data_IF_612445075437
#
_entry.id   IF_612445075437
#
_cell.length_a   1.000
_cell.length_b   1.000
_cell.length_c   1.000
_cell.angle_alpha   90.00
_cell.angle_beta   90.00
_cell.angle_gamma   90.00
#
_symmetry.space_group_name_H-M   'P 1'
#
loop_
_entity.id
_entity.type
_entity.pdbx_description
1 polymer ?
#
# COMPACT_ATOMS: atom_id res chain seq x y z
N UNK A 1 14.18 -2.88 3.41
CA UNK A 1 13.53 -2.21 2.06
C UNK A 1 12.32 -1.66 1.76
N UNK A 2 12.10 -0.87 0.34
CA UNK A 2 11.14 0.19 0.28
C UNK A 2 10.27 0.02 -0.69
N UNK A 3 9.72 0.76 -0.18
CA UNK A 3 8.24 1.04 -1.34
C UNK A 3 7.71 2.56 -1.74
N UNK A 4 7.08 2.42 -2.34
CA UNK A 4 6.75 3.80 -3.15
C UNK A 4 5.17 3.72 -3.24
N UNK A 5 4.72 4.96 -2.56
CA UNK A 5 3.20 4.89 -2.45
C UNK A 5 2.60 6.34 -3.11
N UNK A 6 1.40 6.34 -3.97
CA UNK A 6 0.92 7.91 -4.18
C UNK A 6 -0.22 7.49 -3.78
N UNK A 7 -0.89 8.82 -3.02
CA UNK A 7 -2.62 9.32 -3.40
C UNK A 7 -2.21 10.07 -4.53
N UNK A 8 -3.27 9.56 -5.56
CA UNK A 8 -3.35 10.61 -7.11
C UNK A 8 -3.92 11.81 -6.87
N UNK A 9 -3.56 12.56 -7.44
CA UNK A 9 -4.24 13.94 -8.22
C UNK A 9 -4.23 14.68 -9.59
N UNK A 10 -5.13 14.45 -9.73
CA UNK A 10 -4.90 15.22 -11.27
C UNK A 10 -5.10 16.71 -11.58
N UNK A 11 -5.54 17.46 -10.80
CA UNK A 11 -6.08 19.45 -10.95
C UNK A 11 -4.53 19.37 -10.15
N UNK A 12 -4.28 19.61 -9.34
CA UNK A 12 -2.97 20.27 -8.61
C UNK A 12 -1.87 19.11 -8.49
N UNK A 13 -0.95 19.83 -8.41
CA UNK A 13 0.50 19.09 -8.03
C UNK A 13 0.83 18.44 -6.70
N UNK A 14 -0.05 19.71 -5.75
CA UNK A 14 0.60 20.00 -4.17
C UNK A 14 -0.99 19.30 -3.67
N UNK A 15 -2.00 18.46 -4.31
CA UNK A 15 -2.41 17.47 -4.11
C UNK A 15 -2.28 16.10 -4.05
N UNK A 16 -1.31 15.76 -4.70
CA UNK A 16 -0.60 14.64 -4.51
C UNK A 16 0.12 14.12 -3.58
N UNK A 17 0.05 13.42 -3.21
CA UNK A 17 1.03 13.10 -1.87
C UNK A 17 1.64 11.47 -2.45
N UNK A 18 2.83 11.63 -2.10
CA UNK A 18 3.85 10.95 -2.39
C UNK A 18 4.78 10.41 -1.15
N UNK A 19 5.26 9.00 -0.72
CA UNK A 19 5.56 8.75 0.35
C UNK A 19 6.85 7.37 -0.23
N UNK A 20 7.49 7.57 0.29
CA UNK A 20 8.82 6.62 0.23
C UNK A 20 8.50 5.69 1.98
N UNK A 21 8.13 4.37 1.90
CA UNK A 21 7.85 3.38 2.90
C UNK A 21 9.31 2.71 2.99
N UNK A 22 10.19 2.68 4.38
CA UNK A 22 11.41 1.21 4.47
C UNK A 22 10.92 0.75 5.49
N UNK A 23 10.76 -0.56 5.74
CA UNK A 23 11.27 -1.56 6.99
C UNK A 23 12.58 -1.72 7.27
N UNK A 24 12.89 -0.85 8.45
CA UNK A 24 14.07 -1.20 9.15
C UNK A 24 13.75 -2.20 10.65
N UNK A 25 14.68 -3.57 10.01
CA UNK A 25 15.02 -4.05 11.29
C UNK A 25 15.99 -3.90 12.04
N UNK A 26 15.46 -3.58 13.44
CA UNK A 26 16.36 -3.19 14.35
C UNK A 26 16.98 -4.86 15.02
N UNK A 27 18.49 -4.80 14.96
CA UNK A 27 19.26 -5.73 15.45
C UNK A 27 19.44 -5.90 16.77
N UNK A 28 19.01 -7.82 16.98
CA UNK A 28 19.21 -8.16 18.24
C UNK A 28 20.33 -7.97 18.78
N UNK A 29 20.57 -6.89 19.86
CA UNK A 29 21.93 -7.20 20.33
C UNK A 29 21.60 -8.72 21.39
N UNK A 30 22.85 -9.17 20.40
CA UNK A 30 23.44 -10.20 21.52
C UNK A 30 23.47 -10.04 22.49
N UNK A 31 22.63 -9.97 23.26
CA UNK A 31 22.61 -10.07 25.47
C UNK A 31 23.62 -11.07 25.41
N UNK A 32 25.19 -10.19 25.62
CA UNK A 32 26.44 -10.95 25.91
C UNK A 32 26.22 -11.56 26.69
N UNK A 33 25.56 -12.60 26.79
CA UNK A 33 25.41 -13.81 28.26
C UNK A 33 26.97 -14.03 28.84
N UNK A 34 27.59 -13.46 29.87
CA UNK A 34 28.74 -13.90 30.91
C UNK A 34 28.16 -15.78 30.42
N UNK A 35 29.37 -16.41 30.22
CA UNK A 35 29.05 -17.72 30.62
C UNK A 35 30.05 -17.86 31.74
N UNK A 36 29.12 -17.97 32.81
CA UNK A 36 29.47 -18.36 34.42
C UNK A 36 29.51 -19.95 34.79
N UNK A 37 30.30 -20.22 34.28
CA UNK A 37 30.58 -21.88 34.11
C UNK A 37 30.43 -22.20 35.89
N UNK A 38 28.57 -22.82 35.88
CA UNK A 38 28.49 -23.44 37.01
C UNK A 38 27.79 -24.79 36.45
N UNK A 39 28.07 -25.75 36.94
CA UNK A 39 27.62 -27.27 36.58
C UNK A 39 26.46 -27.61 37.64
N UNK A 40 25.21 -27.53 37.13
CA UNK A 40 24.49 -27.42 37.93
C UNK A 40 23.61 -29.03 36.97
N UNK A 41 22.19 -29.52 38.02
CA UNK A 41 21.74 -30.68 36.89
C UNK A 41 21.20 -30.45 36.62
N UNK A 42 20.93 -30.97 35.14
CA UNK A 42 19.89 -30.74 33.80
C UNK A 42 18.38 -30.70 34.54
N UNK A 43 17.50 -29.85 34.91
CA UNK A 43 16.39 -30.39 34.26
C UNK A 43 15.99 -29.66 32.82
N UNK A 44 15.01 -30.42 32.27
CA UNK A 44 14.46 -30.67 30.99
C UNK A 44 13.64 -29.24 30.63
N UNK A 45 14.59 -28.31 30.07
CA UNK A 45 14.21 -26.95 29.78
C UNK A 45 12.69 -26.64 28.98
N UNK A 46 11.48 -25.89 29.63
CA UNK A 46 10.18 -26.14 28.83
C UNK A 46 10.79 -25.20 27.22
N UNK A 47 10.59 -26.23 25.94
CA UNK A 47 11.04 -25.11 24.87
C UNK A 47 10.09 -24.11 24.89
N UNK A 48 10.10 -23.22 25.18
CA UNK A 48 9.49 -21.55 25.49
C UNK A 48 9.61 -21.21 23.31
N UNK A 49 8.46 -21.64 22.98
CA UNK A 49 7.65 -21.48 21.73
C UNK A 49 7.61 -19.69 21.48
N UNK A 50 8.75 -19.38 22.30
CA UNK A 50 8.19 -17.93 21.99
C UNK A 50 9.35 -17.81 20.48
N UNK A 51 8.92 -17.85 19.40
CA UNK A 51 8.94 -16.77 18.16
C UNK A 51 9.50 -15.79 18.27
N UNK A 52 10.63 -15.86 18.23
CA UNK A 52 11.84 -14.47 18.49
C UNK A 52 10.78 -13.18 17.27
N UNK A 53 9.81 -12.23 18.17
CA UNK A 53 9.28 -11.13 17.52
C UNK A 53 10.86 -10.22 16.72
N UNK A 54 10.84 -10.79 15.80
CA UNK A 54 11.96 -9.68 14.99
C UNK A 54 11.20 -8.30 15.43
N UNK A 55 11.88 -7.25 16.35
CA UNK A 55 11.52 -5.62 16.08
C UNK A 55 12.06 -4.73 14.99
N UNK A 56 11.01 -3.75 14.33
CA UNK A 56 11.04 -3.42 13.45
C UNK A 56 10.77 -2.31 13.44
N UNK A 57 11.00 -0.66 12.54
CA UNK A 57 10.65 0.63 12.69
C UNK A 57 10.51 0.69 10.82
N UNK A 58 9.53 1.10 10.49
CA UNK A 58 8.98 1.91 9.48
C UNK A 58 9.54 3.29 9.38
N UNK A 59 9.89 4.00 8.42
CA UNK A 59 10.74 4.73 8.11
C UNK A 59 9.94 4.79 7.18
N UNK A 60 9.26 6.41 6.87
CA UNK A 60 8.65 6.94 5.87
C UNK A 60 9.02 7.94 5.35
N UNK A 61 9.89 8.31 4.32
CA UNK A 61 10.16 9.43 3.75
C UNK A 61 8.63 10.62 3.33
N UNK A 62 8.39 11.12 3.52
CA UNK A 62 7.54 12.12 2.85
C UNK A 62 8.27 13.11 1.51
N UNK A 63 7.54 13.02 0.83
CA UNK A 63 8.20 13.72 -0.69
C UNK A 63 7.63 14.70 -1.07
N UNK A 64 8.35 15.96 -1.31
CA UNK A 64 7.73 17.04 -1.63
C UNK A 64 7.30 16.96 -3.04
N UNK A 65 6.04 16.89 -3.48
CA UNK A 65 5.29 17.15 -5.06
C UNK A 65 5.49 18.12 -5.88
N UNK A 66 5.67 19.01 -5.02
CA UNK A 66 6.27 20.56 -5.51
C UNK A 66 7.36 21.31 -5.39
N UNK A 67 8.56 21.83 -5.83
CA UNK A 67 9.84 21.86 -5.81
C UNK A 67 10.84 21.23 -6.13
N UNK A 68 12.60 21.70 -5.56
CA UNK A 68 13.49 20.73 -6.19
C UNK A 68 13.34 19.14 -6.40
N UNK A 69 13.53 18.85 -7.29
CA UNK A 69 13.41 17.13 -7.72
C UNK A 69 12.24 16.32 -8.09
N UNK A 70 11.08 17.25 -7.74
CA UNK A 70 9.25 16.47 -8.01
C UNK A 70 8.72 17.13 -8.58
N UNK A 71 8.75 18.76 -8.75
CA UNK A 71 8.09 19.49 -9.68
C UNK A 71 9.15 20.81 -9.65
N UNK A 72 9.24 21.14 -10.57
CA UNK A 72 9.62 22.41 -11.27
C UNK A 72 8.81 23.69 -10.41
N UNK A 73 9.72 24.65 -9.95
CA UNK A 73 8.92 25.81 -9.09
C UNK A 73 7.92 26.51 -10.61
N UNK A 74 6.74 26.52 -10.25
CA UNK A 74 5.86 27.12 -11.27
C UNK A 74 4.65 26.18 -11.60
N UNK A 75 5.24 25.02 -11.36
CA UNK A 75 3.77 24.06 -11.83
C UNK A 75 2.38 24.17 -11.45
N UNK A 76 1.79 25.44 -11.74
CA UNK A 76 0.53 25.90 -11.65
C UNK A 76 -0.39 25.39 -12.42
N UNK A 77 -0.50 24.03 -12.83
CA UNK A 77 -1.51 23.08 -13.76
C UNK A 77 -1.97 21.81 -13.26
N UNK A 78 -3.01 20.97 -13.80
CA UNK A 78 -3.24 20.31 -14.08
C UNK A 78 -2.10 19.16 -13.57
N UNK A 79 -2.16 17.86 -13.12
CA UNK A 79 -0.75 16.93 -12.93
C UNK A 79 -0.96 16.50 -14.59
N UNK A 80 0.36 16.47 -15.46
CA UNK A 80 0.56 15.26 -16.23
C UNK A 80 1.02 13.84 -15.67
N UNK A 81 0.40 13.39 -16.59
CA UNK A 81 0.39 11.96 -16.42
C UNK A 81 1.78 11.38 -16.91
N UNK A 82 2.40 11.63 -17.84
CA UNK A 82 3.54 10.82 -18.10
C UNK A 82 4.92 11.82 -17.64
N UNK A 83 4.49 13.19 -17.17
CA UNK A 83 5.93 13.54 -16.39
C UNK A 83 5.35 12.94 -14.80
N UNK A 84 4.10 12.73 -13.93
CA UNK A 84 4.53 12.02 -12.81
C UNK A 84 4.70 10.62 -13.11
N UNK A 85 4.08 9.82 -14.27
CA UNK A 85 5.19 8.64 -14.19
C UNK A 85 6.83 8.65 -14.72
N UNK A 86 7.07 9.85 -14.93
CA UNK A 86 8.49 10.08 -15.04
C UNK A 86 9.60 9.97 -13.77
N UNK A 87 8.51 10.96 -12.99
CA UNK A 87 9.82 11.28 -11.63
C UNK A 87 9.31 10.25 -10.56
N UNK A 88 8.43 9.25 -10.76
CA UNK A 88 7.94 8.31 -10.39
C UNK A 88 9.30 7.37 -10.52
N UNK A 89 9.35 6.95 -11.91
CA UNK A 89 9.95 6.08 -12.34
C UNK A 89 11.61 6.35 -11.71
N UNK A 90 11.91 7.46 -11.95
CA UNK A 90 13.49 7.77 -11.68
C UNK A 90 13.72 7.99 -10.24
N UNK A 91 12.66 8.64 -9.19
CA UNK A 91 12.65 8.12 -8.09
C UNK A 91 12.69 6.87 -7.32
N UNK A 92 12.13 5.26 -8.00
CA UNK A 92 12.43 4.15 -7.80
C UNK A 92 13.99 4.11 -8.27
N UNK A 93 14.07 4.58 -9.29
CA UNK A 93 15.80 4.10 -9.85
C UNK A 93 16.58 4.47 -8.96
N UNK A 94 16.58 5.51 -8.25
CA UNK A 94 17.55 6.13 -7.32
C UNK A 94 17.48 5.23 -5.81
N UNK A 95 16.37 5.24 -5.36
CA UNK A 95 15.77 4.42 -4.50
C UNK A 95 15.79 2.76 -4.34
N UNK A 96 16.08 2.35 -5.71
CA UNK A 96 15.80 1.03 -5.69
C UNK A 96 14.91 0.33 -5.13
N UNK A 97 13.79 1.08 -5.94
CA UNK A 97 12.10 0.53 -5.35
C UNK A 97 11.77 -0.26 -6.95
N UNK A 98 11.15 -1.29 -5.45
CA UNK A 98 10.41 -1.99 -7.09
C UNK A 98 9.04 -2.42 -7.44
N UNK A 99 8.42 -1.72 -6.01
CA UNK A 99 6.72 -2.26 -5.89
C UNK A 99 6.20 -0.50 -5.95
N UNK A 100 5.51 -0.08 -6.40
CA UNK A 100 4.62 1.44 -6.57
C UNK A 100 3.12 1.15 -6.36
N UNK A 101 2.78 1.28 -4.80
CA UNK A 101 1.04 1.45 -4.85
C UNK A 101 0.38 2.59 -5.11
N UNK A 102 -0.56 2.97 -6.00
CA UNK A 102 -1.38 4.08 -6.81
C UNK A 102 -2.42 4.08 -6.03
N UNK A 103 -3.60 5.09 -5.36
CA UNK A 103 -4.24 4.70 -5.30
C UNK A 103 -5.32 5.51 -6.59
N UNK A 104 -5.79 4.54 -7.10
CA UNK A 104 -6.63 5.27 -8.19
C UNK A 104 -7.06 3.79 -9.35
N UNK A 105 -7.96 4.18 -10.27
CA UNK A 105 -8.00 2.41 -10.92
C UNK A 105 -6.79 2.52 -11.87
N UNK A 106 -6.77 1.06 -11.73
CA UNK A 106 -5.72 0.83 -12.90
C UNK A 106 -6.31 0.63 -14.55
N UNK A 107 -7.39 -0.13 -14.37
CA UNK A 107 -8.26 -0.44 -15.60
C UNK A 107 -9.58 -0.21 -15.60
N UNK A 108 -10.17 -0.75 -16.69
CA UNK A 108 -11.47 -1.06 -16.80
C UNK A 108 -12.17 -1.69 -16.23
N UNK A 109 -13.55 -2.07 -16.21
CA UNK A 109 -14.25 -3.72 -16.23
C UNK A 109 -14.03 -4.18 -17.22
N UNK A 110 -14.34 -6.13 -17.05
CA UNK A 110 -14.01 -6.34 -17.97
C UNK A 110 -15.76 -7.10 -18.23
N UNK A 111 -16.04 -6.47 -19.46
CA UNK A 111 -17.11 -7.37 -20.38
C UNK A 111 -18.08 -8.51 -19.50
N UNK A 112 -16.77 -9.72 -18.92
CA UNK A 112 -17.37 -10.99 -18.91
C UNK A 112 -17.05 -11.03 -17.47
N UNK A 113 -17.03 -10.29 -16.55
CA UNK A 113 -17.00 -10.37 -15.24
C UNK A 113 -18.43 -10.39 -14.63
N UNK A 114 -19.13 -10.36 -15.53
CA UNK A 114 -20.59 -10.57 -14.92
C UNK A 114 -21.61 -9.15 -13.91
N UNK A 115 -20.30 -8.59 -14.21
CA UNK A 115 -21.20 -6.85 -13.20
C UNK A 115 -21.61 -5.40 -14.30
N UNK A 116 -22.38 -5.14 -13.85
CA UNK A 116 -23.24 -4.05 -14.68
C UNK A 116 -21.89 -2.68 -15.05
N UNK A 117 -21.47 -2.44 -13.95
CA UNK A 117 -20.70 -0.90 -13.99
C UNK A 117 -19.03 -1.52 -12.78
N UNK A 118 -19.04 -2.10 -12.49
CA UNK A 118 -17.90 -2.02 -11.65
C UNK A 118 -16.70 -3.11 -12.13
N UNK A 119 -15.88 -2.75 -11.58
CA UNK A 119 -14.13 -3.94 -11.51
C UNK A 119 -15.09 -4.73 -10.61
N UNK A 120 -14.54 -6.44 -10.35
CA UNK A 120 -14.85 -7.16 -9.16
C UNK A 120 -14.28 -6.67 -7.95
N UNK A 121 -12.78 -5.75 -7.83
CA UNK A 121 -12.07 -5.20 -6.56
C UNK A 121 -13.17 -4.23 -6.05
N UNK A 122 -13.65 -3.50 -7.02
CA UNK A 122 -14.82 -2.14 -6.72
C UNK A 122 -15.96 -2.43 -6.40
N UNK A 123 -16.42 -3.53 -6.58
CA UNK A 123 -17.70 -4.41 -5.97
C UNK A 123 -17.49 -4.75 -5.01
N UNK A 124 -16.05 -5.70 -4.38
CA UNK A 124 -15.64 -6.02 -3.47
C UNK A 124 -15.34 -5.22 -1.90
N UNK A 125 -14.72 -4.07 -2.32
CA UNK A 125 -14.75 -3.02 -1.77
C UNK A 125 -15.87 -2.01 -1.54
N UNK A 126 -16.72 -1.80 -2.41
CA UNK A 126 -17.40 -0.85 -2.13
C UNK A 126 -16.92 0.58 -2.34
N UNK A 127 -16.16 0.40 -3.57
CA UNK A 127 -15.14 1.81 -3.76
C UNK A 127 -16.29 2.92 -4.43
N UNK A 128 -15.79 4.59 -4.15
CA UNK A 128 -16.89 5.99 -4.26
C UNK A 128 -17.30 6.07 -5.77
N UNK A 129 -15.88 5.37 -6.53
CA UNK A 129 -16.30 5.44 -8.21
C UNK A 129 -16.09 4.18 -8.46
N UNK A 130 -16.92 3.74 -9.79
CA UNK A 130 -16.88 2.56 -9.97
C UNK A 130 -16.62 2.44 -11.91
N UNK A 131 -15.59 2.12 -12.30
CA UNK A 131 -14.59 2.20 -13.71
C UNK A 131 -15.38 0.55 -14.57
N UNK A 132 -16.31 1.76 -15.13
CA UNK A 132 -17.33 0.69 -16.45
C UNK A 132 -16.80 0.06 -17.61
N UNK A 133 -17.30 0.03 -19.04
CA UNK A 133 -16.55 -0.53 -19.77
C UNK A 133 -15.83 1.03 -20.14
N UNK A 134 -14.87 1.01 -21.11
CA UNK A 134 -14.41 2.13 -21.32
C UNK A 134 -14.92 3.70 -21.87
N UNK A 135 -14.21 4.72 -20.88
CA UNK A 135 -15.24 6.00 -21.12
C UNK A 135 -16.30 5.81 -19.93
N UNK A 136 -16.54 4.85 -19.59
CA UNK A 136 -17.82 4.94 -18.40
C UNK A 136 -17.73 4.73 -17.02
N UNK A 137 -17.59 6.08 -16.44
CA UNK A 137 -17.12 6.02 -14.86
C UNK A 137 -18.38 6.46 -13.72
N UNK A 138 -18.63 5.59 -12.84
CA UNK A 138 -19.94 6.36 -12.05
C UNK A 138 -19.39 6.67 -10.82
N UNK A 139 -19.92 8.26 -10.17
CA UNK A 139 -19.91 8.99 -10.69
C UNK A 139 -19.67 9.62 -11.82
N UNK A 140 -20.21 10.04 -13.10
CA UNK A 140 -19.47 10.65 -14.20
C UNK A 140 -18.32 12.07 -13.66
N UNK A 141 -18.36 12.50 -12.13
CA UNK A 141 -17.64 13.23 -11.70
C UNK A 141 -16.01 12.48 -11.45
N UNK A 142 -15.88 11.82 -11.17
CA UNK A 142 -14.77 10.79 -11.11
C UNK A 142 -14.48 10.63 -12.39
N UNK A 143 -14.58 10.52 -13.90
CA UNK A 143 -14.14 10.01 -14.98
C UNK A 143 -13.14 10.91 -15.30
N UNK A 144 -12.95 12.04 -15.12
CA UNK A 144 -11.47 12.67 -15.77
C UNK A 144 -10.32 12.28 -14.88
N UNK A 145 -10.64 11.76 -13.44
CA UNK A 145 -9.57 11.17 -12.62
C UNK A 145 -9.32 9.93 -12.63
N UNK A 146 -10.10 8.95 -13.04
CA UNK A 146 -10.23 7.19 -13.64
C UNK A 146 -9.24 7.35 -14.94
N UNK A 147 -9.92 8.47 -15.54
CA UNK A 147 -8.85 8.74 -17.19
C UNK A 147 -7.73 8.73 -16.90
N UNK A 148 -7.71 9.83 -16.10
CA UNK A 148 -6.09 10.08 -15.64
C UNK A 148 -5.20 8.93 -14.85
N UNK A 149 -5.45 8.36 -13.90
CA UNK A 149 -4.75 7.33 -13.48
C UNK A 149 -4.48 6.42 -14.24
N UNK A 150 -5.70 5.64 -15.46
CA UNK A 150 -5.25 5.08 -16.16
C UNK A 150 -3.96 5.41 -17.16
N UNK A 151 -3.71 6.60 -17.47
CA UNK A 151 -2.89 7.24 -17.77
C UNK A 151 -1.47 7.18 -17.47
N UNK A 152 -1.61 7.20 -16.25
CA UNK A 152 -0.40 7.06 -15.29
C UNK A 152 0.24 5.43 -15.24
N UNK A 153 -0.91 4.21 -14.75
CA UNK A 153 -0.34 3.60 -15.17
C UNK A 153 0.36 3.21 -16.63
N UNK A 154 -0.55 3.27 -17.91
CA UNK A 154 -0.05 3.10 -19.16
C UNK A 154 1.25 4.07 -18.93
N UNK A 155 1.58 5.26 -18.72
CA UNK A 155 2.88 5.50 -18.88
C UNK A 155 4.06 5.12 -18.15
N UNK A 156 3.84 4.55 -16.40
CA UNK A 156 4.54 3.82 -16.00
C UNK A 156 4.98 2.21 -16.67
N UNK A 157 3.54 1.64 -17.22
CA UNK A 157 4.11 0.48 -18.06
C UNK A 157 4.92 0.61 -18.94
N UNK A 158 5.29 1.53 -19.87
CA UNK A 158 5.79 1.79 -21.04
C UNK A 158 7.31 2.19 -20.97
N UNK A 159 7.71 2.20 -19.17
CA UNK A 159 9.02 2.66 -18.35
C UNK A 159 9.40 1.08 -17.66
N UNK A 160 8.61 -0.37 -17.84
CA UNK A 160 9.27 -1.27 -17.57
C UNK A 160 8.21 -1.71 -16.71
N UNK A 161 7.17 -1.09 -16.08
CA UNK A 161 6.66 -1.36 -14.99
C UNK A 161 5.69 -2.28 -15.53
N UNK A 162 4.92 -3.29 -14.35
CA UNK A 162 4.13 -4.37 -14.68
C UNK A 162 2.89 -4.05 -13.84
N UNK A 163 2.12 -4.56 -14.31
CA UNK A 163 0.72 -4.82 -12.94
C UNK A 163 0.71 -5.83 -12.38
N UNK A 164 0.67 -5.97 -11.05
CA UNK A 164 0.49 -7.00 -10.59
C UNK A 164 -0.97 -8.33 -10.83
N UNK A 165 -0.30 -9.66 -10.98
CA UNK A 165 -0.62 -10.42 -11.32
C UNK A 165 -0.94 -11.69 -10.88
N UNK A 166 -1.39 -12.59 -11.46
CA UNK A 166 -1.06 -14.13 -11.00
C UNK A 166 -0.16 -14.67 -10.70
N UNK A 167 1.03 -14.51 -11.29
CA UNK A 167 2.61 -14.81 -11.10
C UNK A 167 3.20 -14.07 -10.30
N UNK A 168 3.20 -12.76 -10.34
CA UNK A 168 3.55 -11.63 -9.25
C UNK A 168 2.80 -11.98 -7.89
N UNK A 169 1.88 -12.31 -7.78
CA UNK A 169 1.13 -12.15 -6.37
C UNK A 169 1.69 -13.23 -6.13
N UNK A 170 2.04 -13.21 -4.70
CA UNK A 170 2.91 -13.79 -3.63
C UNK A 170 1.83 -15.25 -3.36
N UNK A 171 2.30 -16.05 -3.22
CA UNK A 171 1.49 -17.79 -3.01
C UNK A 171 1.92 -17.89 -1.68
N UNK A 172 1.09 -18.37 -1.01
CA UNK A 172 0.80 -19.16 0.08
C UNK A 172 1.64 -20.17 0.17
N UNK A 173 1.82 -20.68 -1.45
CA UNK A 173 2.44 -21.97 -1.61
C UNK A 173 3.80 -22.56 -1.00
N UNK A 174 3.73 -22.87 0.53
CA UNK A 174 5.13 -23.39 0.62
C UNK A 174 6.39 -23.62 0.58
N UNK A 175 7.18 -23.45 0.17
CA UNK A 175 8.80 -24.24 0.33
C UNK A 175 9.01 -24.95 -0.82
N UNK A 176 9.18 -25.03 -2.02
CA UNK A 176 9.82 -25.35 -3.32
C UNK A 176 10.60 -24.40 -3.05
N UNK A 177 12.33 -25.14 -2.52
CA UNK A 177 13.97 -24.31 -2.95
C UNK A 177 13.72 -24.77 -4.86
N UNK A 178 14.09 -23.47 -5.50
CA UNK A 178 14.59 -23.72 -6.40
C UNK A 178 14.23 -22.56 -7.40
N UNK A 179 12.99 -21.73 -7.61
CA UNK A 179 12.67 -20.72 -8.70
C UNK A 179 13.33 -19.62 -7.89
N UNK A 180 13.97 -19.00 -8.53
CA UNK A 180 14.20 -17.50 -8.79
C UNK A 180 13.22 -17.27 -9.56
N UNK A 181 12.10 -16.24 -8.96
CA UNK A 181 11.43 -15.24 -9.39
C UNK A 181 12.30 -14.51 -9.71
N UNK A 182 12.20 -13.78 -11.45
CA UNK A 182 12.79 -12.70 -11.50
C UNK A 182 13.13 -11.73 -10.68
N UNK A 183 14.13 -11.83 -10.13
CA UNK A 183 13.92 -10.40 -8.64
C UNK A 183 14.50 -9.08 -8.99
N UNK A 184 14.33 -8.85 -10.42
CA UNK A 184 14.22 -7.81 -10.83
C UNK A 184 12.65 -6.74 -11.15
N UNK A 185 11.45 -7.96 -10.98
CA UNK A 185 10.27 -7.30 -11.77
C UNK A 185 9.78 -6.09 -11.05
N UNK A 186 9.27 -4.83 -11.65
CA UNK A 186 8.71 -3.97 -11.21
C UNK A 186 7.18 -4.10 -11.36
N UNK A 187 6.82 -3.49 -10.28
CA UNK A 187 5.38 -3.55 -9.90
C UNK A 187 4.30 -2.99 -9.85
N UNK A 188 3.19 -3.13 -10.50
CA UNK A 188 2.42 -2.04 -10.22
C UNK A 188 0.88 -1.92 -9.09
N UNK A 189 0.30 -1.79 -8.73
CA UNK A 189 -0.16 -1.83 -7.74
C UNK A 189 -1.61 -1.23 -7.16
N UNK A 190 -2.68 -1.51 -7.26
CA UNK A 190 -3.46 -0.53 -6.88
C UNK A 190 -3.91 -0.60 -5.63
N UNK A 191 -3.93 0.35 -4.66
CA UNK A 191 -4.15 0.41 -3.64
C UNK A 191 -5.38 1.54 -3.18
N UNK A 192 -6.37 1.60 -2.23
CA UNK A 192 -7.55 1.94 -2.06
C UNK A 192 -7.77 2.70 -0.37
N UNK A 193 -6.83 3.76 -0.29
CA UNK A 193 -6.92 4.24 1.19
C UNK A 193 -7.93 4.14 2.09
N UNK A 194 -9.45 4.35 1.36
CA UNK A 194 -10.25 4.04 2.05
C UNK A 194 -10.39 2.81 3.20
N UNK A 195 -10.41 1.56 2.08
CA UNK A 195 -10.71 0.56 2.53
C UNK A 195 -9.27 -0.20 3.46
N UNK A 196 -8.35 0.53 2.88
CA UNK A 196 -6.86 0.22 4.16
C UNK A 196 -6.97 0.50 5.55
N UNK A 197 -7.77 1.81 5.60
CA UNK A 197 -7.81 2.68 6.83
C UNK A 197 -8.88 1.23 7.88
N UNK A 198 -9.81 1.11 6.65
CA UNK A 198 -10.93 -0.11 7.81
C UNK A 198 -10.10 -1.68 8.23
N UNK A 199 -9.77 -2.23 6.72
CA UNK A 199 -8.82 -3.42 6.85
C UNK A 199 -8.28 -3.23 8.38
N UNK A 200 -7.14 -1.81 8.59
CA UNK A 200 -6.86 -1.86 9.89
C UNK A 200 -7.76 -1.70 11.04
N UNK A 201 -9.08 -1.72 11.14
CA UNK A 201 -9.89 -1.74 12.20
C UNK A 201 -9.86 0.37 12.72
N UNK A 202 -9.04 0.51 11.42
CA UNK A 202 -9.36 2.56 12.03
C UNK A 202 -10.13 3.41 10.97
N UNK A 203 -10.99 3.78 11.80
CA UNK A 203 -11.50 4.89 11.04
C UNK A 203 -11.02 5.79 9.84
N UNK A 204 -11.96 5.78 9.05
CA UNK A 204 -10.91 6.66 7.30
C UNK A 204 -11.28 8.44 8.05
N UNK A 205 -10.14 8.55 7.26
CA UNK A 205 -10.30 9.96 7.23
C UNK A 205 -11.38 10.89 6.62
N UNK A 206 -11.83 12.14 7.72
CA UNK A 206 -12.79 13.33 6.53
C UNK A 206 -12.41 12.87 5.25
N UNK A 207 -13.45 13.61 3.65
CA UNK A 207 -12.95 14.15 3.26
C UNK A 207 -11.67 15.30 3.32
N UNK A 208 -11.06 15.74 2.45
CA UNK A 208 -10.19 16.39 2.38
C UNK A 208 -10.63 17.99 2.65
N UNK A 209 -11.85 18.13 2.21
CA UNK A 209 -12.20 19.43 2.27
C UNK A 209 -12.78 19.84 3.73
N UNK A 210 -13.24 18.54 4.63
CA UNK A 210 -13.86 18.75 5.74
C UNK A 210 -13.06 18.51 7.20
N UNK A 211 -11.72 17.40 6.75
CA UNK A 211 -10.89 17.46 7.56
C UNK A 211 -9.98 18.68 8.08
N UNK A 212 -10.00 18.20 9.45
CA UNK A 212 -9.19 19.51 10.18
C UNK A 212 -7.74 18.72 10.59
N UNK A 213 -6.85 19.62 11.31
CA UNK A 213 -5.26 19.42 11.60
C UNK A 213 -5.70 18.19 12.56
N UNK A 214 -6.26 18.46 13.57
CA UNK A 214 -6.68 17.68 14.94
C UNK A 214 -6.65 16.23 14.49
N UNK A 215 -7.73 16.25 13.38
CA UNK A 215 -8.02 14.90 12.78
C UNK A 215 -7.37 14.16 12.24
N UNK A 216 -6.30 14.83 11.44
CA UNK A 216 -5.25 14.32 10.30
C UNK A 216 -3.87 13.72 11.66
N UNK A 217 -3.95 14.61 13.21
CA UNK A 217 -2.93 14.31 14.30
C UNK A 217 -3.40 12.85 14.92
N UNK A 218 -4.41 12.70 15.33
CA UNK A 218 -5.32 11.82 15.77
C UNK A 218 -5.62 10.14 14.98
N UNK A 219 -5.56 10.85 13.42
CA UNK A 219 -5.22 9.29 12.27
C UNK A 219 -4.35 8.96 12.51
N UNK A 220 -3.34 9.92 12.46
CA UNK A 220 -1.71 9.59 12.58
C UNK A 220 -1.08 8.71 13.82
N UNK A 221 -1.92 9.37 14.86
CA UNK A 221 -1.67 8.79 16.23
C UNK A 221 -2.13 7.12 16.05
N UNK A 222 -3.14 7.16 15.80
CA UNK A 222 -3.53 6.34 15.50
C UNK A 222 -3.23 4.75 15.21
N UNK A 223 -2.85 5.36 13.30
CA UNK A 223 -1.97 4.48 12.91
C UNK A 223 -0.38 3.91 13.32
N UNK A 224 0.32 5.45 14.48
CA UNK A 224 1.54 4.86 14.91
C UNK A 224 1.24 3.90 16.01
N UNK A 225 -0.01 3.68 16.83
CA UNK A 225 0.02 2.62 17.83
C UNK A 225 -0.09 1.62 17.40
N UNK A 226 -0.54 0.82 15.84
CA UNK A 226 -0.81 -0.41 15.15
C UNK A 226 1.14 -0.68 14.71
N UNK A 227 1.73 0.72 14.41
CA UNK A 227 2.56 0.53 13.04
C UNK A 227 3.76 1.48 13.92
N UNK A 228 5.41 0.74 13.79
CA UNK A 228 6.45 1.92 14.63
C UNK A 228 6.61 2.96 12.91
N UNK A 229 5.81 3.58 13.06
CA UNK A 229 6.17 4.42 11.70
C UNK A 229 6.71 6.08 12.57
N UNK A 230 7.77 6.36 11.75
CA UNK A 230 8.35 7.71 11.82
C UNK A 230 8.35 8.43 10.63
N UNK A 231 8.37 9.78 10.64
CA UNK A 231 7.94 10.73 9.70
C UNK A 231 8.75 11.38 9.56
N UNK A 232 9.61 12.46 8.63
CA UNK A 232 10.70 13.54 8.70
C UNK A 232 10.05 14.36 8.43
N UNK A 233 8.27 14.96 8.47
CA UNK A 233 7.69 15.88 9.07
C UNK A 233 6.16 15.53 9.29
N UNK A 234 5.16 15.83 9.51
CA UNK A 234 3.98 15.73 10.02
C UNK A 234 2.97 15.89 8.45
N UNK A 235 2.40 14.36 8.25
CA UNK A 235 1.79 13.92 7.11
C UNK A 235 0.50 15.54 6.62
N UNK A 236 0.26 15.70 5.78
CA UNK A 236 -0.98 16.18 5.25
C UNK A 236 -2.10 15.35 5.29
N UNK A 237 -3.64 15.27 4.54
CA UNK A 237 -4.45 14.57 3.91
C UNK A 237 -4.11 13.64 3.07
N UNK A 238 -3.45 14.14 2.02
CA UNK A 238 -2.53 13.06 1.16
C UNK A 238 -1.44 12.47 1.23
N UNK A 239 -0.79 12.47 1.90
CA UNK A 239 0.15 11.99 2.38
C UNK A 239 0.11 10.65 3.35
N UNK A 240 -1.14 11.02 4.57
CA UNK A 240 -1.46 10.02 5.23
C UNK A 240 -2.53 8.81 4.45
N UNK A 241 -2.97 9.24 3.23
CA UNK A 241 -3.96 8.19 2.71
C UNK A 241 -2.44 7.96 1.79
N UNK A 242 -1.53 8.22 1.39
CA UNK A 242 -0.18 7.51 0.76
C UNK A 242 0.07 6.85 1.91
N UNK A 243 0.47 7.20 2.82
CA UNK A 243 1.27 6.08 4.33
C UNK A 243 0.82 4.85 4.21
N UNK A 244 -0.89 4.84 4.27
CA UNK A 244 -2.18 3.59 5.11
C UNK A 244 -2.14 3.04 3.86
N UNK A 245 -2.12 3.43 2.49
CA UNK A 245 -2.59 2.54 1.21
C UNK A 245 -1.18 2.12 0.83
N UNK A 246 -0.13 2.32 1.60
CA UNK A 246 1.10 2.18 1.26
C UNK A 246 2.11 0.86 1.84
N UNK A 247 1.17 0.82 3.43
CA UNK A 247 1.89 -0.70 4.19
C UNK A 247 1.49 -1.45 3.52
N UNK A 248 0.59 -2.14 2.66
CA UNK A 248 0.79 -3.51 2.05
C UNK A 248 1.56 -3.93 1.12
N UNK A 249 2.41 -2.60 0.47
CA UNK A 249 3.87 -2.92 -0.37
C UNK A 249 4.40 -2.60 0.22
N UNK A 250 4.71 -3.30 1.60
CA UNK A 250 6.48 -3.72 2.35
C UNK A 250 5.74 -5.02 2.62
N UNK A 251 4.97 -5.62 2.90
CA UNK A 251 4.56 -7.10 3.57
C UNK A 251 4.44 -7.65 1.97
N UNK A 252 4.15 -7.29 0.23
CA UNK A 252 3.97 -7.54 -0.79
C UNK A 252 5.01 -7.58 -0.72
N UNK A 253 6.15 -6.74 -1.11
CA UNK A 253 7.83 -6.98 -1.37
C UNK A 253 8.48 -7.85 -0.19
N UNK A 254 8.63 -8.29 0.61
CA UNK A 254 8.75 -9.05 1.31
C UNK A 254 8.14 -10.63 1.37
N UNK A 255 6.85 -10.91 0.37
CA UNK A 255 6.59 -12.04 0.20
C UNK A 255 5.16 -12.76 1.30
N UNK A 256 5.20 -11.35 2.56
CA UNK A 256 4.48 -12.13 3.68
C UNK A 256 2.90 -11.71 3.71
N UNK A 257 2.48 -12.52 2.97
CA UNK A 257 1.29 -12.96 2.46
C UNK A 257 0.04 -12.99 3.30
N UNK A 258 0.49 -13.35 4.57
CA UNK A 258 -0.43 -13.51 5.72
C UNK A 258 -0.51 -11.82 6.18
N UNK A 259 -0.17 -10.91 5.80
CA UNK A 259 -0.35 -9.48 6.86
C UNK A 259 -0.84 -8.80 5.82
N UNK A 260 -1.33 -8.83 4.05
CA UNK A 260 -2.06 -8.68 2.97
C UNK A 260 -3.23 -9.17 2.83
N UNK A 261 -4.27 -8.54 2.40
CA UNK A 261 -5.62 -8.95 1.66
C UNK A 261 -5.83 -8.53 0.34
N UNK A 262 -5.16 -9.55 -0.73
CA UNK A 262 -5.60 -9.18 -2.09
C UNK A 262 -7.21 -9.22 -2.61
N UNK A 263 -7.63 -8.48 -3.38
CA UNK A 263 -8.85 -8.43 -3.87
C UNK A 263 -9.03 -8.27 -5.29
N UNK A 264 -10.07 -8.73 -5.85
CA UNK A 264 -10.45 -8.31 -7.18
C UNK A 264 -10.02 -10.02 -8.47
N UNK A 265 -9.85 -9.35 -9.55
CA UNK A 265 -9.25 -10.52 -10.35
C UNK A 265 -8.12 -9.96 -11.30
N UNK A 266 -7.31 -10.75 -11.83
CA UNK A 266 -6.14 -10.80 -12.50
C UNK A 266 -6.15 -9.63 -13.57
N UNK A 267 -5.25 -9.00 -13.30
CA UNK A 267 -5.25 -7.44 -14.58
C UNK A 267 -5.75 -8.91 -16.41
N UNK A 268 -6.21 -8.57 -16.86
CA UNK A 268 -5.62 -9.00 -18.62
C UNK A 268 -6.17 -7.91 -19.65
N UNK A 269 -6.17 -8.00 -20.90
CA UNK A 269 -6.03 -7.43 -22.22
C UNK A 269 -8.10 -8.00 -23.28
N UNK A 270 -8.61 -6.96 -22.86
CA UNK A 270 -9.46 -6.95 -23.99
C UNK A 270 -10.30 -5.80 -24.89
N UNK A 271 -10.10 -6.14 -26.27
CA UNK A 271 -9.73 -5.51 -27.44
C UNK A 271 -8.55 -4.37 -27.46
N UNK A 272 -7.12 -4.62 -26.62
CA UNK A 272 -6.34 -3.61 -26.73
C UNK A 272 -6.23 -2.83 -25.41
N UNK A 273 -7.22 -2.79 -24.24
CA UNK A 273 -7.28 -1.72 -23.06
C UNK A 273 -7.22 -3.23 -21.92
N UNK A 274 -6.26 -2.80 -20.82
CA UNK A 274 -6.33 -3.56 -19.85
C UNK A 274 -7.92 -2.94 -19.02
N UNK A 275 -8.03 -4.30 -18.37
CA UNK A 275 -9.61 -4.68 -17.61
C UNK A 275 -9.20 -5.68 -16.45
N UNK A 276 -10.24 -5.11 -15.21
CA UNK A 276 -10.04 -5.70 -13.86
C UNK A 276 -8.43 -5.75 -13.23
N UNK A 277 -8.45 -6.20 -12.56
CA UNK A 277 -7.11 -6.02 -11.49
C UNK A 277 -7.35 -5.94 -10.07
N UNK A 278 -5.94 -6.06 -9.45
CA UNK A 278 -6.10 -6.23 -7.71
C UNK A 278 -5.91 -5.53 -7.20
N UNK A 279 -6.61 -4.85 -6.15
CA UNK A 279 -6.42 -4.04 -4.67
C UNK A 279 -5.70 -4.93 -3.72
N UNK A 280 -4.71 -4.34 -2.97
CA UNK A 280 -4.10 -5.06 -2.10
C UNK A 280 -4.22 -3.38 -0.84
N UNK A 281 -4.81 -4.16 0.15
CA UNK A 281 -4.85 -3.96 1.44
C UNK A 281 -3.75 -4.09 2.80
N UNK A 282 -3.75 -3.55 3.42
CA UNK A 282 -2.72 -4.63 4.61
C UNK A 282 -4.34 -5.07 5.91
N UNK A 283 -3.47 -6.05 6.87
CA UNK A 283 -3.80 -6.41 7.15
C UNK A 283 -3.19 -5.83 8.63
N UNK A 284 -4.24 -6.25 9.91
CA UNK A 284 -4.13 -5.58 10.56
C UNK A 284 -2.83 -6.84 11.31
N UNK A 285 -2.21 -6.12 12.19
CA UNK A 285 -1.07 -7.15 12.88
C UNK A 285 -1.52 -8.16 13.61
N UNK A 286 -1.59 -9.39 14.09
CA UNK A 286 -1.47 -10.20 14.52
C UNK A 286 -1.71 -10.03 16.10
N UNK A 287 -0.54 -9.34 16.75
CA UNK A 287 -0.05 -8.90 17.91
C UNK A 287 -0.79 -7.74 18.62
N UNK A 288 -1.44 -6.96 17.91
CA UNK A 288 -2.57 -5.96 18.37
C UNK A 288 -3.61 -6.40 19.44
N UNK A 289 -4.03 -7.29 19.51
CA UNK A 289 -4.88 -7.99 20.92
C UNK A 289 -4.78 -8.08 21.70
N UNK A 290 -3.60 -8.03 22.24
CA UNK A 290 -3.02 -8.26 23.97
C UNK A 290 -2.66 -7.12 24.59
N UNK A 291 -3.91 -5.90 24.85
CA UNK A 291 -4.09 -5.26 25.50
C UNK A 291 -4.74 -4.46 25.95
N UNK A 292 -6.57 -4.67 25.39
CA UNK A 292 -7.45 -4.31 26.33
C UNK A 292 -8.84 -5.24 26.43
N UNK A 293 -8.58 -5.98 27.25
CA UNK A 293 -9.61 -6.35 27.67
C UNK A 293 -11.08 -5.99 28.06
N UNK A 294 -11.62 -6.34 26.96
CA UNK A 294 -13.00 -5.43 27.29
C UNK A 294 -13.62 -7.30 26.88
N UNK A 295 -13.94 -7.92 27.51
CA UNK A 295 -14.66 -9.43 28.11
C UNK A 295 -16.21 -8.44 27.83
N UNK A 296 -16.56 -8.76 27.28
CA UNK A 296 -18.40 -8.64 27.00
C UNK A 296 -19.70 -7.44 26.04
N UNK A 297 -19.36 -8.36 24.84
CA UNK A 297 -20.17 -7.60 23.94
C UNK A 297 -21.25 -8.49 23.29
N UNK A 298 -21.30 -9.74 23.06
CA UNK A 298 -22.22 -10.08 22.06
C UNK A 298 -23.35 -9.15 21.75
N UNK A 299 -22.53 -9.10 20.37
CA UNK A 299 -24.12 -8.61 18.76
C UNK A 299 -24.74 -9.97 18.69
N UNK A 300 -25.89 -9.91 19.65
CA UNK A 300 -27.34 -10.86 18.82
C UNK A 300 -28.14 -10.05 17.98
N UNK A 301 -28.15 -10.55 16.99
CA UNK A 301 -29.16 -10.50 15.59
C UNK A 301 -28.58 -9.82 13.86
#
# INVERSE_FOLDING_TARGET
>A
MAVLSVDLAFRRWTDVGIVVLERVYLAQDAASGALDAGMGPMTPFPISDRATQTEYQINCEIIPSVGTGFGAEGERGPVDANVLAGRLNHLCGIRNIRVILLDGPQAWKSRFNGLEHARVSERQLNTAAKTGLPGMVKPRTYRAFSEFCLDVYEALCRRGWSRMNTQTRPSAAVGLPGKTVDDQRRILVESYPHAAWRSLGLKPLPSKRLAKVIDLADAYGRLRSLFPITTNRPPNHDQLQAIVGGLAGLDLEERNTAAIRVVGNPPCREEGQWREGFIVLPERPAHTTAGIGLSGLRWLN
#
